data_IF_160718845337
#
_entry.id   IF_160718845337
#
_cell.length_a   1.000
_cell.length_b   1.000
_cell.length_c   1.000
_cell.angle_alpha   90.00
_cell.angle_beta   90.00
_cell.angle_gamma   90.00
#
_symmetry.space_group_name_H-M   'P 1'
#
loop_
_entity.id
_entity.type
_entity.pdbx_description
1 polymer ?
#
# COMPACT_ATOMS: atom_id res chain seq x y z
N UNK A 1 9.01 16.02 3.22
CA UNK A 1 7.94 15.37 3.44
C UNK A 1 7.67 14.88 4.63
N UNK A 2 9.02 14.96 5.15
CA UNK A 2 9.51 15.05 6.26
C UNK A 2 8.79 13.37 7.41
N UNK A 3 9.36 12.50 6.50
CA UNK A 3 8.74 11.04 6.69
C UNK A 3 10.27 10.41 7.58
N UNK A 4 10.03 9.47 8.52
CA UNK A 4 10.48 8.75 9.06
C UNK A 4 10.47 6.95 8.97
N UNK A 5 11.27 6.88 7.40
CA UNK A 5 11.34 5.32 7.05
C UNK A 5 12.65 4.98 6.73
N UNK A 6 12.88 3.86 7.32
CA UNK A 6 14.39 3.38 8.16
C UNK A 6 14.93 2.52 6.67
N UNK A 7 14.78 2.38 5.88
CA UNK A 7 15.24 1.80 4.62
C UNK A 7 14.31 1.83 3.39
N UNK A 8 15.01 2.53 2.29
CA UNK A 8 14.64 3.06 0.86
C UNK A 8 15.20 1.85 0.14
N UNK A 9 14.97 0.80 -0.56
CA UNK A 9 14.83 -0.13 -1.07
C UNK A 9 15.02 0.18 -2.59
N UNK A 10 15.71 -0.53 -3.25
CA UNK A 10 16.42 -0.01 -4.58
C UNK A 10 16.29 -1.76 -5.62
N UNK A 11 15.29 -2.00 -6.48
CA UNK A 11 15.43 -3.48 -6.91
C UNK A 11 16.46 -3.60 -7.89
N UNK A 12 17.15 -2.47 -7.72
CA UNK A 12 18.67 -2.36 -8.77
C UNK A 12 19.97 -2.91 -7.86
N UNK A 13 19.52 -2.87 -6.63
CA UNK A 13 20.21 -3.80 -5.53
C UNK A 13 20.50 -4.92 -6.18
N UNK A 14 22.30 -4.92 -5.85
CA UNK A 14 23.01 -6.56 -5.94
C UNK A 14 22.33 -7.92 -4.99
N UNK A 15 22.08 -7.54 -3.41
CA UNK A 15 21.56 -8.10 -2.46
C UNK A 15 19.85 -8.40 -3.16
N UNK A 16 19.13 -7.15 -3.62
CA UNK A 16 17.86 -7.83 -3.89
C UNK A 16 18.31 -8.66 -5.12
N UNK A 17 18.78 -8.49 -6.24
CA UNK A 17 18.97 -9.85 -6.91
C UNK A 17 19.29 -10.62 -6.79
N UNK A 18 19.89 -11.21 -6.03
CA UNK A 18 20.43 -12.31 -5.35
C UNK A 18 19.08 -12.78 -4.65
N UNK A 19 18.01 -12.03 -4.08
CA UNK A 19 17.21 -12.74 -3.18
C UNK A 19 15.97 -13.11 -4.26
N UNK A 20 16.05 -12.46 -5.10
CA UNK A 20 14.99 -12.53 -6.27
C UNK A 20 15.06 -13.82 -6.82
N UNK A 21 16.41 -14.33 -7.05
CA UNK A 21 16.87 -15.76 -7.62
C UNK A 21 16.79 -16.80 -6.58
N UNK A 22 17.19 -16.31 -5.72
CA UNK A 22 16.31 -17.80 -4.54
C UNK A 22 15.72 -17.77 -4.66
N UNK A 23 14.78 -17.13 -4.26
CA UNK A 23 13.29 -16.92 -4.26
C UNK A 23 12.69 -17.69 -5.95
N UNK A 24 13.38 -17.60 -7.00
CA UNK A 24 12.82 -18.33 -8.31
C UNK A 24 13.49 -19.83 -8.25
N UNK A 25 14.48 -19.63 -7.68
CA UNK A 25 15.23 -21.46 -7.74
C UNK A 25 14.60 -21.77 -6.85
N UNK A 26 13.96 -21.47 -5.22
CA UNK A 26 13.19 -22.62 -4.58
C UNK A 26 11.69 -22.33 -5.39
N UNK A 27 10.64 -21.95 -5.68
CA UNK A 27 9.40 -22.04 -6.48
C UNK A 27 9.62 -23.04 -7.93
N UNK A 28 10.68 -23.10 -8.30
CA UNK A 28 11.45 -23.82 -9.59
C UNK A 28 11.70 -25.26 -9.12
N UNK A 29 12.27 -25.35 -7.93
CA UNK A 29 12.93 -26.53 -7.45
C UNK A 29 11.65 -27.61 -6.66
N UNK A 30 10.00 -26.80 -6.32
CA UNK A 30 9.12 -27.15 -6.02
C UNK A 30 7.91 -27.47 -6.82
N UNK A 31 8.87 -27.42 -8.17
CA UNK A 31 7.85 -27.93 -9.42
C UNK A 31 6.76 -27.05 -9.51
N UNK A 32 6.93 -25.81 -9.23
CA UNK A 32 6.02 -24.63 -9.06
C UNK A 32 5.93 -23.53 -9.95
N UNK A 33 7.26 -23.96 -10.89
CA UNK A 33 7.31 -23.10 -12.23
C UNK A 33 7.60 -24.41 -13.27
N UNK A 34 7.22 -23.81 -14.57
CA UNK A 34 7.23 -24.76 -15.83
C UNK A 34 7.70 -23.73 -16.50
N UNK A 35 8.26 -23.94 -17.49
CA UNK A 35 8.44 -23.15 -18.86
C UNK A 35 6.91 -23.65 -20.09
N UNK A 36 6.58 -22.78 -19.97
CA UNK A 36 5.28 -22.90 -21.05
C UNK A 36 5.20 -21.81 -22.30
N UNK A 37 3.87 -21.77 -22.70
CA UNK A 37 3.22 -20.48 -24.10
C UNK A 37 2.39 -19.88 -23.28
N UNK A 38 2.66 -18.92 -23.32
CA UNK A 38 1.41 -17.28 -22.96
C UNK A 38 0.47 -17.22 -24.09
N UNK A 39 -0.79 -17.18 -24.43
CA UNK A 39 -1.31 -16.82 -25.48
C UNK A 39 -2.06 -15.89 -24.94
N UNK A 40 -2.05 -14.68 -24.88
CA UNK A 40 -3.64 -13.74 -24.45
C UNK A 40 -2.96 -12.17 -24.73
N UNK A 41 -4.04 -11.42 -23.79
CA UNK A 41 -3.78 -10.00 -24.08
C UNK A 41 -2.64 -9.57 -23.07
N UNK A 42 -2.26 -8.54 -23.40
CA UNK A 42 -1.28 -7.76 -22.36
C UNK A 42 -1.36 -6.45 -22.21
N UNK A 43 -1.48 -5.69 -20.82
CA UNK A 43 -1.09 -3.69 -20.54
C UNK A 43 0.27 -3.86 -20.51
N UNK A 44 0.86 -3.30 -21.45
CA UNK A 44 2.27 -2.80 -21.21
C UNK A 44 2.26 -1.98 -20.16
N UNK A 45 1.71 -0.69 -20.12
CA UNK A 45 1.27 0.55 -18.68
C UNK A 45 0.85 -0.45 -18.05
N UNK A 46 0.33 -1.67 -17.27
CA UNK A 46 -0.29 -1.87 -15.80
C UNK A 46 0.74 -3.02 -15.80
N UNK A 47 1.76 -3.40 -16.74
CA UNK A 47 2.54 -4.65 -16.61
C UNK A 47 1.70 -6.32 -16.39
N UNK A 48 0.64 -6.39 -16.80
CA UNK A 48 -0.65 -6.78 -16.48
C UNK A 48 -1.44 -7.72 -17.74
N UNK A 49 -1.38 -9.06 -17.15
CA UNK A 49 -2.04 -10.43 -18.28
C UNK A 49 -3.17 -10.04 -17.88
N UNK A 50 -4.44 -10.23 -19.03
CA UNK A 50 -5.37 -9.56 -19.05
C UNK A 50 -6.48 -11.29 -19.69
N UNK A 51 -7.28 -11.11 -19.09
CA UNK A 51 -8.50 -12.16 -19.66
C UNK A 51 -9.31 -11.62 -21.08
N UNK A 52 -9.89 -12.25 -21.74
CA UNK A 52 -10.68 -12.11 -22.65
C UNK A 52 -11.83 -11.09 -22.40
N UNK A 53 -12.56 -11.19 -20.83
CA UNK A 53 -13.23 -10.61 -21.03
C UNK A 53 -12.60 -9.30 -19.58
N UNK A 54 -11.76 -9.43 -19.60
CA UNK A 54 -11.00 -8.21 -19.16
C UNK A 54 -10.72 -6.97 -19.80
N UNK A 55 -10.99 -7.05 -21.58
CA UNK A 55 -10.92 -6.27 -22.49
C UNK A 55 -11.51 -5.69 -23.14
N UNK A 56 -12.03 -4.87 -23.99
CA UNK A 56 -13.17 -4.18 -24.48
C UNK A 56 -12.19 -3.42 -25.27
N UNK A 57 -13.56 -2.94 -26.61
CA UNK A 57 -12.75 -1.91 -27.92
C UNK A 57 -12.78 -0.26 -27.01
N UNK A 58 -11.87 0.34 -27.62
CA UNK A 58 -11.89 1.26 -27.08
C UNK A 58 -10.83 2.28 -28.11
N UNK A 59 -10.26 3.69 -28.02
CA UNK A 59 -9.12 4.21 -28.68
C UNK A 59 -8.29 4.56 -28.46
N UNK A 60 -6.84 4.81 -28.81
CA UNK A 60 -5.37 4.83 -28.87
C UNK A 60 -5.40 6.45 -28.58
N UNK A 61 -4.10 6.90 -28.52
CA UNK A 61 -4.08 8.48 -28.39
C UNK A 61 -4.47 9.21 -29.70
N UNK A 62 -3.82 8.53 -30.45
CA UNK A 62 -4.20 8.62 -32.39
C UNK A 62 -5.59 8.76 -32.57
N UNK A 63 -6.83 8.28 -31.73
CA UNK A 63 -7.98 8.27 -32.07
C UNK A 63 -8.17 7.00 -32.96
N UNK A 64 -7.13 6.02 -33.02
CA UNK A 64 -7.74 4.58 -34.10
C UNK A 64 -8.37 3.84 -33.14
N UNK A 65 -8.59 3.05 -33.46
CA UNK A 65 -9.84 1.99 -32.82
C UNK A 65 -8.64 1.30 -32.38
N UNK A 66 -8.66 0.28 -30.95
CA UNK A 66 -7.95 -0.82 -30.28
C UNK A 66 -8.44 -1.57 -29.14
N UNK A 67 -7.97 -2.36 -29.06
CA UNK A 67 -8.89 -3.13 -27.36
C UNK A 67 -7.85 -2.43 -26.59
N UNK A 68 -8.41 -2.18 -25.12
CA UNK A 68 -8.27 -1.21 -24.12
C UNK A 68 -8.53 -2.35 -22.93
N UNK A 69 -7.70 -2.37 -21.51
CA UNK A 69 -8.02 -2.74 -20.22
C UNK A 69 -9.30 -2.34 -19.99
N UNK A 70 -9.63 -3.51 -19.21
CA UNK A 70 -11.46 -2.74 -18.57
C UNK A 70 -11.00 -1.99 -17.34
N UNK A 71 -10.15 -2.41 -16.58
CA UNK A 71 -9.20 -2.31 -15.37
C UNK A 71 -8.76 -0.45 -15.16
N UNK A 72 -8.05 0.05 -16.50
CA UNK A 72 -7.19 0.90 -16.33
C UNK A 72 -7.66 1.89 -17.67
N UNK A 73 -8.31 1.50 -18.72
CA UNK A 73 -8.87 1.73 -19.54
C UNK A 73 -6.88 1.85 -20.91
N UNK A 74 -5.90 1.53 -20.13
CA UNK A 74 -4.88 1.63 -21.01
C UNK A 74 -5.15 0.80 -22.11
N UNK A 75 -4.49 0.88 -23.83
CA UNK A 75 -4.51 -0.16 -24.26
C UNK A 75 -3.64 -1.67 -24.42
N UNK A 76 -4.17 -2.80 -24.91
CA UNK A 76 -3.36 -3.82 -24.91
C UNK A 76 -2.99 -4.40 -26.17
N UNK A 77 -2.08 -5.22 -25.52
CA UNK A 77 -1.43 -6.13 -27.10
C UNK A 77 -1.54 -7.23 -26.90
N UNK A 78 -2.23 -8.68 -28.22
CA UNK A 78 -1.93 -9.85 -27.98
C UNK A 78 0.04 -9.85 -28.30
N UNK A 79 -0.13 -11.35 -27.07
CA UNK A 79 1.18 -11.65 -27.07
C UNK A 79 0.96 -13.09 -26.76
N UNK A 80 2.13 -13.76 -27.46
CA UNK A 80 2.14 -15.07 -28.12
C UNK A 80 3.82 -15.44 -28.07
N UNK A 81 3.78 -15.96 -26.16
CA UNK A 81 5.47 -15.82 -26.19
C UNK A 81 5.58 -17.58 -24.92
N UNK A 82 6.50 -17.90 -25.58
CA UNK A 82 7.22 -18.80 -24.42
C UNK A 82 7.60 -18.04 -22.73
N UNK A 83 6.93 -18.72 -21.95
CA UNK A 83 7.39 -17.99 -20.59
C UNK A 83 7.37 -19.24 -19.53
N UNK A 84 8.34 -19.01 -18.89
CA UNK A 84 7.99 -19.66 -17.49
C UNK A 84 6.41 -18.88 -17.13
N UNK A 85 5.62 -20.35 -16.07
CA UNK A 85 4.61 -20.41 -16.18
C UNK A 85 4.82 -20.82 -14.13
N UNK A 86 3.96 -20.00 -13.20
CA UNK A 86 4.04 -20.17 -12.01
C UNK A 86 2.55 -20.97 -11.85
N UNK A 87 2.56 -21.69 -11.21
CA UNK A 87 1.16 -22.56 -11.12
C UNK A 87 0.08 -21.77 -10.18
N UNK A 88 -0.21 -20.95 -10.26
CA UNK A 88 -1.06 -19.96 -9.58
C UNK A 88 -2.13 -20.81 -9.27
N UNK A 89 -2.83 -21.64 -10.33
CA UNK A 89 -3.99 -22.15 -9.93
C UNK A 89 -4.36 -23.42 -8.74
N UNK A 90 -2.95 -24.37 -8.85
CA UNK A 90 -3.34 -25.12 -7.95
C UNK A 90 -2.78 -24.38 -5.96
N UNK A 91 -3.26 -22.96 -5.94
CA UNK A 91 -3.06 -22.31 -4.72
C UNK A 91 -4.59 -21.76 -4.38
N UNK A 92 -5.32 -22.05 -5.08
CA UNK A 92 -7.05 -21.27 -5.05
C UNK A 92 -7.24 -21.71 -3.23
N UNK A 93 -6.81 -23.21 -3.23
CA UNK A 93 -7.88 -23.57 -1.86
C UNK A 93 -7.20 -23.14 -0.89
N UNK A 94 -5.53 -23.24 -1.08
CA UNK A 94 -5.14 -22.27 0.27
C UNK A 94 -5.21 -21.09 0.25
N UNK A 95 -5.13 -20.37 -0.67
CA UNK A 95 -5.60 -18.89 -0.50
C UNK A 95 -7.17 -18.75 -0.08
N UNK A 96 -7.71 -19.60 -0.53
CA UNK A 96 -9.34 -19.50 0.20
C UNK A 96 -9.23 -19.92 2.01
N UNK A 97 -8.43 -20.46 2.23
CA UNK A 97 -8.61 -20.57 3.80
C UNK A 97 -7.87 -19.76 4.68
N UNK A 98 -6.64 -19.13 3.58
CA UNK A 98 -6.12 -17.91 4.22
C UNK A 98 -7.10 -16.73 5.00
N UNK A 99 -7.67 -16.88 3.53
CA UNK A 99 -8.77 -15.17 3.92
C UNK A 99 -9.84 -15.78 4.55
N UNK A 100 -10.53 -16.54 5.28
CA UNK A 100 -11.21 -17.09 5.72
C UNK A 100 -10.84 -17.67 7.20
N UNK A 101 -9.48 -18.29 7.58
CA UNK A 101 -8.99 -18.24 9.09
C UNK A 101 -8.11 -16.94 9.83
N UNK A 102 -8.42 -15.98 8.63
CA UNK A 102 -7.52 -14.44 9.37
C UNK A 102 -8.64 -13.43 8.32
N UNK A 103 -9.82 -13.65 9.05
CA UNK A 103 -10.42 -12.41 8.26
C UNK A 103 -10.31 -10.81 8.44
N UNK A 104 -9.59 -10.48 8.82
CA UNK A 104 -9.06 -9.21 9.14
C UNK A 104 -7.66 -8.75 8.23
N UNK A 105 -6.94 -9.65 7.36
CA UNK A 105 -6.07 -10.08 6.92
C UNK A 105 -5.87 -8.58 5.55
N UNK A 106 -7.41 -8.59 5.11
CA UNK A 106 -7.18 -7.45 3.90
C UNK A 106 -8.24 -6.84 4.43
N UNK A 107 -7.88 -5.22 3.90
CA UNK A 107 -8.69 -4.03 5.00
C UNK A 107 -8.83 -3.00 3.52
N UNK A 108 -9.90 -2.52 3.65
CA UNK A 108 -11.10 -2.66 4.00
C UNK A 108 -12.03 -3.53 3.20
N UNK A 109 -12.66 -4.30 4.36
CA UNK A 109 -13.63 -5.74 4.57
C UNK A 109 -14.30 -5.60 3.14
N UNK A 110 -14.80 -4.53 2.06
CA UNK A 110 -14.84 -4.84 0.59
C UNK A 110 -14.31 -5.41 -0.62
N UNK A 111 -13.31 -4.70 -0.33
CA UNK A 111 -11.64 -4.99 -0.83
C UNK A 111 -11.66 -6.56 -0.23
N UNK A 112 -11.26 -7.03 0.44
CA UNK A 112 -11.44 -8.53 1.28
C UNK A 112 -12.06 -9.50 0.23
N UNK A 113 -13.65 -9.00 0.20
CA UNK A 113 -14.55 -9.49 -0.53
C UNK A 113 -14.02 -9.77 -2.27
N UNK A 114 -13.55 -8.56 -2.89
CA UNK A 114 -13.21 -8.50 -4.28
C UNK A 114 -12.76 -9.49 -4.21
N UNK A 115 -11.30 -9.65 -3.54
CA UNK A 115 -10.34 -10.64 -3.85
C UNK A 115 -11.17 -12.17 -3.56
N UNK A 116 -12.01 -12.44 -2.41
CA UNK A 116 -12.23 -13.71 -2.68
C UNK A 116 -12.69 -14.08 -3.14
N UNK A 117 -14.24 -13.05 -4.13
CA UNK A 117 -15.51 -13.77 -4.95
C UNK A 117 -13.86 -13.95 -6.31
N UNK A 118 -12.71 -13.35 -6.39
CA UNK A 118 -11.74 -13.54 -7.92
C UNK A 118 -11.30 -14.78 -7.32
N UNK A 119 -10.90 -15.30 -6.83
CA UNK A 119 -10.13 -16.63 -6.44
C UNK A 119 -10.71 -17.78 -6.42
N UNK A 120 -12.20 -17.23 -6.09
CA UNK A 120 -13.55 -18.25 -6.42
C UNK A 120 -14.08 -18.59 -7.45
N UNK A 121 -13.50 -17.77 -8.64
CA UNK A 121 -14.18 -17.96 -9.97
C UNK A 121 -13.58 -19.41 -10.35
N UNK A 122 -11.97 -19.21 -9.57
CA UNK A 122 -10.52 -20.16 -10.20
C UNK A 122 -9.79 -18.66 -10.75
N UNK A 123 -8.44 -19.58 -10.78
CA UNK A 123 -7.05 -18.80 -10.95
C UNK A 123 -6.15 -19.37 -11.92
N UNK A 124 -6.09 -18.28 -13.32
CA UNK A 124 -5.24 -19.10 -14.02
C UNK A 124 -3.66 -19.09 -13.76
N UNK A 125 -2.94 -19.48 -14.20
CA UNK A 125 -1.40 -19.79 -14.37
C UNK A 125 -0.51 -18.33 -14.35
N UNK A 126 0.26 -18.22 -13.99
CA UNK A 126 0.91 -16.94 -13.88
C UNK A 126 1.92 -16.84 -14.78
N UNK A 127 2.43 -16.23 -15.94
CA UNK A 127 3.59 -15.64 -16.35
C UNK A 127 4.38 -14.98 -15.43
N UNK A 128 5.60 -15.93 -15.10
CA UNK A 128 6.65 -15.36 -13.89
C UNK A 128 7.98 -14.71 -15.12
N UNK A 129 8.18 -14.85 -16.61
CA UNK A 129 8.77 -14.26 -17.12
C UNK A 129 8.56 -13.55 -18.04
N UNK A 130 9.78 -12.78 -18.85
CA UNK A 130 9.21 -12.58 -20.46
C UNK A 130 10.77 -12.56 -21.51
N UNK A 131 10.69 -12.85 -22.54
CA UNK A 131 11.62 -12.09 -23.57
C UNK A 131 12.42 -11.18 -23.29
N UNK A 132 13.48 -11.54 -22.69
CA UNK A 132 15.07 -10.43 -23.12
C UNK A 132 14.57 -8.87 -23.48
N UNK A 133 14.23 -9.27 -24.99
CA UNK A 133 14.30 -8.63 -25.74
C UNK A 133 12.66 -7.84 -25.68
N UNK A 134 11.81 -8.45 -25.00
CA UNK A 134 10.78 -7.27 -24.81
C UNK A 134 11.07 -6.73 -23.81
N UNK A 135 11.48 -7.15 -23.05
CA UNK A 135 12.09 -5.84 -21.55
C UNK A 135 13.37 -4.84 -22.23
N UNK A 136 13.92 -5.05 -23.52
CA UNK A 136 14.56 -4.15 -23.89
C UNK A 136 16.13 -4.57 -22.71
N UNK A 137 16.16 -5.88 -22.36
CA UNK A 137 17.29 -6.21 -21.41
C UNK A 137 17.10 -5.55 -20.22
N UNK A 138 16.33 -5.24 -20.11
CA UNK A 138 16.34 -4.57 -18.40
C UNK A 138 15.57 -5.13 -17.17
N UNK A 139 16.12 -6.26 -16.77
CA UNK A 139 15.52 -7.10 -16.12
C UNK A 139 16.13 -7.34 -15.34
N UNK A 140 15.55 -8.89 -14.50
CA UNK A 140 16.46 -9.45 -13.38
C UNK A 140 16.94 -11.16 -14.63
N UNK A 141 17.93 -11.30 -14.85
CA UNK A 141 17.82 -12.48 -15.56
C UNK A 141 17.36 -13.74 -14.77
N UNK A 142 16.61 -14.48 -15.50
CA UNK A 142 16.24 -16.09 -15.26
C UNK A 142 17.53 -16.87 -14.81
N UNK A 143 17.69 -17.45 -13.71
CA UNK A 143 18.54 -18.25 -13.19
C UNK A 143 18.59 -19.80 -14.16
N UNK A 144 19.39 -19.94 -14.73
CA UNK A 144 20.04 -20.67 -15.43
C UNK A 144 19.44 -20.51 -17.30
N UNK A 145 18.59 -19.78 -17.30
CA UNK A 145 18.19 -19.60 -19.01
C UNK A 145 18.23 -17.90 -18.99
N UNK A 146 19.31 -17.30 -19.83
CA UNK A 146 19.45 -16.15 -19.89
C UNK A 146 18.69 -15.03 -21.10
N UNK A 147 17.92 -16.13 -21.72
CA UNK A 147 17.40 -15.40 -23.18
C UNK A 147 15.79 -15.07 -22.23
N UNK A 148 15.66 -15.24 -20.79
CA UNK A 148 14.30 -15.36 -20.19
C UNK A 148 14.82 -13.93 -19.30
N UNK A 149 13.74 -13.35 -18.71
CA UNK A 149 14.08 -12.40 -17.64
C UNK A 149 12.97 -12.28 -16.67
N UNK A 150 13.28 -12.69 -15.53
CA UNK A 150 12.22 -12.23 -14.61
C UNK A 150 10.96 -11.49 -14.26
N UNK A 151 9.71 -11.73 -14.70
CA UNK A 151 8.50 -10.33 -14.48
C UNK A 151 8.68 -9.70 -13.17
N UNK A 152 8.00 -8.45 -13.78
CA UNK A 152 8.13 -7.48 -12.80
C UNK A 152 7.50 -8.25 -11.30
N UNK A 153 6.29 -8.58 -11.09
CA UNK A 153 5.52 -8.77 -10.23
C UNK A 153 6.68 -10.13 -9.02
N UNK A 154 7.32 -10.88 -9.84
CA UNK A 154 7.87 -11.21 -8.58
C UNK A 154 9.16 -10.60 -8.35
N UNK A 155 9.66 -10.25 -9.28
CA UNK A 155 11.08 -9.10 -8.81
C UNK A 155 10.47 -8.46 -7.72
N UNK A 156 9.67 -7.37 -8.08
CA UNK A 156 8.70 -6.16 -6.92
C UNK A 156 8.23 -6.52 -5.81
N UNK A 157 7.69 -7.33 -6.01
CA UNK A 157 7.03 -8.57 -4.90
C UNK A 157 8.27 -8.95 -3.76
N UNK A 158 9.26 -9.48 -3.86
CA UNK A 158 10.55 -10.09 -3.43
C UNK A 158 11.06 -8.42 -2.26
N UNK A 159 10.88 -7.51 -3.20
CA UNK A 159 11.51 -6.51 -2.35
C UNK A 159 10.91 -6.39 -0.81
N UNK A 160 9.82 -6.71 -0.09
CA UNK A 160 9.56 -7.06 1.01
C UNK A 160 10.45 -7.90 1.82
N UNK A 161 10.61 -9.20 1.22
CA UNK A 161 11.62 -10.40 1.77
C UNK A 161 13.17 -9.66 1.91
N UNK A 162 13.57 -9.08 0.58
CA UNK A 162 14.67 -8.85 0.61
C UNK A 162 14.75 -7.19 1.83
N UNK A 163 13.98 -6.48 2.05
CA UNK A 163 14.25 -5.16 3.35
C UNK A 163 13.87 -5.66 4.59
N UNK A 164 13.50 -7.06 4.75
CA UNK A 164 13.22 -7.95 6.23
C UNK A 164 14.60 -8.20 6.57
N UNK A 165 15.33 -8.45 5.35
CA UNK A 165 17.16 -9.24 5.81
C UNK A 165 17.62 -8.37 5.21
N UNK A 166 17.57 -7.05 5.44
CA UNK A 166 18.61 -5.97 5.27
C UNK A 166 18.89 -5.22 6.72
N UNK A 167 20.21 -5.53 6.78
CA UNK A 167 21.02 -4.39 8.03
C UNK A 167 21.35 -3.45 7.61
N UNK A 168 20.90 -2.17 8.18
CA UNK A 168 21.03 -1.14 7.87
C UNK A 168 21.59 -0.36 8.63
N UNK A 169 22.41 0.79 8.84
CA UNK A 169 23.56 1.81 9.38
C UNK A 169 22.96 2.92 9.69
N UNK A 170 23.25 3.62 10.93
CA UNK A 170 23.02 4.85 11.00
C UNK A 170 22.69 5.72 10.02
N UNK A 171 22.83 5.84 9.02
CA UNK A 171 23.40 6.47 7.92
C UNK A 171 21.55 6.26 6.71
N UNK A 172 21.31 4.69 7.17
CA UNK A 172 20.37 4.35 5.83
C UNK A 172 21.00 3.66 4.82
N UNK A 173 22.10 3.33 5.10
CA UNK A 173 22.89 2.83 4.03
C UNK A 173 22.74 0.78 4.49
N UNK A 174 22.47 0.04 3.53
CA UNK A 174 22.46 -1.28 3.14
C UNK A 174 23.85 -1.67 3.68
N UNK A 175 24.36 -2.32 5.01
CA UNK A 175 25.63 -3.01 5.23
C UNK A 175 25.49 -4.30 5.01
N UNK A 176 25.07 -5.24 5.02
CA UNK A 176 24.83 -6.67 4.93
C UNK A 176 23.13 -6.98 4.84
N UNK A 177 23.25 -8.26 3.92
CA UNK A 177 21.78 -9.03 3.97
C UNK A 177 21.97 -10.01 4.62
N UNK A 178 21.28 -10.87 5.52
CA UNK A 178 21.42 -11.97 6.50
C UNK A 178 20.54 -12.93 5.58
N UNK A 179 21.12 -14.44 5.66
CA UNK A 179 20.64 -15.81 5.40
C UNK A 179 19.33 -15.97 5.45
N UNK A 180 18.99 -16.03 7.28
CA UNK A 180 17.58 -16.30 7.76
C UNK A 180 17.04 -14.94 8.08
N UNK A 181 15.91 -14.64 7.45
CA UNK A 181 14.94 -13.59 7.42
C UNK A 181 14.99 -13.78 9.27
N UNK A 182 14.76 -14.79 10.03
CA UNK A 182 14.53 -14.81 11.42
C UNK A 182 15.37 -13.71 12.36
N UNK A 183 16.37 -13.16 11.75
CA UNK A 183 18.06 -12.64 12.55
C UNK A 183 17.46 -11.75 12.34
N UNK A 184 16.84 -10.68 12.11
CA UNK A 184 16.27 -9.29 11.98
C UNK A 184 14.83 -9.13 12.53
N UNK A 185 13.82 -10.19 12.78
CA UNK A 185 12.89 -9.98 13.59
C UNK A 185 11.69 -9.69 12.46
N UNK A 186 11.78 -9.19 11.58
CA UNK A 186 11.16 -8.33 10.60
C UNK A 186 10.05 -9.17 10.03
N UNK A 187 10.43 -10.13 9.19
CA UNK A 187 9.32 -10.86 8.39
C UNK A 187 7.93 -11.78 8.99
N UNK A 188 6.77 -11.90 8.99
CA UNK A 188 6.59 -11.11 7.38
C UNK A 188 5.73 -9.99 8.07
N UNK A 189 5.82 -9.25 6.94
CA UNK A 189 5.56 -7.64 7.32
C UNK A 189 3.81 -7.35 8.03
N UNK A 190 3.90 -6.91 9.47
CA UNK A 190 2.04 -6.63 10.01
C UNK A 190 1.56 -5.67 9.12
N UNK A 191 2.07 -4.80 8.37
CA UNK A 191 1.13 -3.86 7.43
C UNK A 191 1.62 -3.60 6.32
N UNK A 192 1.04 -4.36 5.33
CA UNK A 192 1.14 -3.71 3.79
C UNK A 192 0.46 -2.35 3.16
N UNK A 193 1.20 -1.41 3.06
CA UNK A 193 0.24 -0.66 2.47
C UNK A 193 0.17 -0.23 0.90
N UNK A 194 -1.07 -0.33 0.33
CA UNK A 194 -0.80 0.02 -1.29
C UNK A 194 -2.06 0.45 -1.77
N UNK A 195 -1.87 0.89 -3.05
CA UNK A 195 -3.51 1.60 -4.12
C UNK A 195 -4.23 0.60 -4.12
N UNK A 196 -5.28 0.91 -4.32
CA UNK A 196 -6.36 -0.55 -4.67
C UNK A 196 -6.08 -1.17 -5.98
N UNK A 197 -5.30 -0.54 -7.02
CA UNK A 197 -4.78 -1.12 -8.20
C UNK A 197 -3.75 -2.08 -8.20
N UNK A 198 -3.39 -2.09 -7.04
CA UNK A 198 -2.19 -3.40 -6.84
C UNK A 198 -2.69 -4.53 -6.03
N UNK A 199 -3.80 -4.57 -5.66
CA UNK A 199 -4.55 -5.38 -4.90
C UNK A 199 -4.35 -7.01 -5.08
N UNK A 200 -4.74 -6.94 -6.43
CA UNK A 200 -4.64 -8.45 -6.89
C UNK A 200 -2.91 -9.12 -6.82
N UNK A 201 -2.43 -8.26 -7.03
CA UNK A 201 -0.93 -8.81 -6.56
C UNK A 201 -0.21 -9.09 -5.46
N UNK A 202 -0.99 -8.29 -4.36
CA UNK A 202 -0.41 -8.17 -3.12
C UNK A 202 -1.24 -9.22 -2.43
N UNK A 203 -2.31 -9.19 -2.89
CA UNK A 203 -3.50 -9.81 -2.06
C UNK A 203 -3.61 -12.07 -2.66
N UNK A 204 -3.51 -12.07 -4.14
CA UNK A 204 -3.17 -13.50 -4.62
C UNK A 204 -2.08 -14.06 -4.53
N UNK A 205 -0.94 -13.11 -5.76
CA UNK A 205 -0.05 -13.85 -6.35
C UNK A 205 1.31 -13.52 -5.20
N UNK A 206 1.25 -12.88 -4.04
CA UNK A 206 2.35 -12.25 -3.56
C UNK A 206 2.17 -13.74 -2.15
N UNK A 207 1.01 -14.11 -1.49
CA UNK A 207 0.83 -15.04 -0.93
C UNK A 207 0.83 -16.32 -1.45
N UNK A 208 0.42 -16.78 -2.61
CA UNK A 208 0.80 -17.67 -3.23
C UNK A 208 2.68 -17.78 -3.57
N UNK A 209 3.04 -17.00 -4.12
CA UNK A 209 4.56 -17.52 -3.90
C UNK A 209 5.21 -17.69 -2.67
N UNK A 210 4.57 -17.14 -1.67
CA UNK A 210 5.03 -17.48 -0.30
C UNK A 210 4.75 -18.35 -0.16
N UNK A 211 3.13 -19.35 -0.06
CA UNK A 211 3.10 -20.26 0.45
C UNK A 211 3.95 -21.61 -0.65
N UNK A 212 4.22 -21.12 -1.71
CA UNK A 212 5.33 -22.22 -2.55
C UNK A 212 6.48 -22.64 -1.37
N UNK A 213 7.01 -21.07 -1.09
CA UNK A 213 8.91 -21.68 -0.57
C UNK A 213 8.50 -21.51 0.76
N UNK A 214 7.45 -21.65 1.28
CA UNK A 214 7.40 -22.21 2.65
C UNK A 214 7.77 -21.09 3.89
N UNK A 215 6.92 -19.41 3.36
CA UNK A 215 7.42 -18.35 3.87
C UNK A 215 6.01 -18.11 4.18
N UNK A 216 5.78 -17.57 5.97
CA UNK A 216 5.13 -16.76 6.73
C UNK A 216 4.24 -15.98 5.46
N UNK A 217 3.23 -15.73 5.70
CA UNK A 217 2.13 -14.76 5.20
C UNK A 217 2.15 -13.27 6.11
N UNK A 218 1.90 -12.31 5.24
CA UNK A 218 1.47 -11.13 5.72
C UNK A 218 0.47 -10.60 6.67
N UNK A 219 0.45 -10.00 7.94
CA UNK A 219 -0.55 -9.65 8.87
C UNK A 219 -1.96 -9.09 7.88
N UNK A 220 -1.69 -7.98 7.33
CA UNK A 220 -2.79 -7.36 6.85
C UNK A 220 -2.21 -6.09 5.54
N UNK A 221 -3.40 -6.81 4.78
CA UNK A 221 -2.90 -5.88 3.57
C UNK A 221 -3.96 -4.77 3.64
N UNK A 222 -3.53 -3.07 3.39
CA UNK A 222 -4.24 -1.95 3.59
C UNK A 222 -4.12 -1.56 2.01
N UNK A 223 -5.41 -2.14 1.52
CA UNK A 223 -5.79 -1.09 0.30
C UNK A 223 -6.57 0.06 -0.02
N UNK A 224 -5.72 1.49 -0.05
CA UNK A 224 -6.67 2.74 -0.33
C UNK A 224 -6.85 2.79 -1.28
N UNK A 225 -7.97 3.81 -1.68
CA UNK A 225 -8.13 4.66 -2.72
C UNK A 225 -7.16 5.29 -3.82
N UNK A 226 -8.00 6.29 -4.69
CA UNK A 226 -6.93 7.50 -5.18
C UNK A 226 -7.28 9.04 -5.01
N UNK A 227 -6.59 9.38 -5.29
CA UNK A 227 -6.89 11.15 -4.75
C UNK A 227 -7.23 11.76 -6.46
N UNK A 228 -8.01 12.49 -5.96
CA UNK A 228 -8.92 13.64 -7.14
C UNK A 228 -7.97 14.46 -6.55
N UNK A 229 -8.89 15.87 -7.52
CA UNK A 229 -8.33 17.14 -7.06
C UNK A 229 -9.83 17.84 -7.58
N UNK A 230 -10.33 18.64 -6.63
CA UNK A 230 -11.29 19.40 -7.49
C UNK A 230 -12.47 18.60 -8.57
N UNK A 231 -12.77 17.17 -8.05
CA UNK A 231 -13.48 16.41 -8.63
C UNK A 231 -12.88 15.64 -9.99
N UNK A 232 -11.53 15.91 -10.09
CA UNK A 232 -11.05 15.78 -11.35
C UNK A 232 -10.01 14.74 -11.06
N UNK A 233 -9.94 14.09 -12.05
CA UNK A 233 -8.35 13.12 -12.13
C UNK A 233 -7.15 14.07 -12.07
N UNK A 234 -6.05 13.63 -11.28
CA UNK A 234 -4.92 14.46 -11.33
C UNK A 234 -4.19 13.81 -12.34
N UNK A 235 -3.85 15.12 -13.42
CA UNK A 235 -3.00 15.21 -14.04
C UNK A 235 -2.52 16.18 -15.03
N UNK A 236 -1.06 16.11 -14.96
CA UNK A 236 0.48 17.24 -15.40
C UNK A 236 -0.86 17.47 -16.83
N UNK A 237 -1.44 16.67 -17.88
CA UNK A 237 -1.43 16.64 -19.32
C UNK A 237 -3.13 17.54 -18.99
N UNK A 238 -3.65 17.37 -17.89
CA UNK A 238 -4.81 18.07 -17.81
C UNK A 238 -4.60 19.16 -17.02
N UNK A 239 -3.82 20.46 -16.58
CA UNK A 239 -3.54 21.06 -16.12
C UNK A 239 -3.85 21.30 -14.82
N UNK A 240 -4.59 20.27 -13.95
CA UNK A 240 -4.73 19.81 -12.47
C UNK A 240 -3.93 19.24 -11.71
N UNK A 241 -2.35 19.11 -12.30
CA UNK A 241 -1.50 18.66 -11.30
C UNK A 241 -1.74 19.16 -10.00
N UNK A 242 -1.47 18.08 -9.06
CA UNK A 242 -1.36 18.51 -7.67
C UNK A 242 0.25 17.75 -7.10
N UNK A 243 0.59 19.29 -6.30
CA UNK A 243 2.21 18.83 -6.03
C UNK A 243 1.66 19.21 -4.60
N UNK A 244 2.31 17.59 -3.98
CA UNK A 244 2.34 18.41 -2.07
C UNK A 244 3.66 18.68 -1.67
N UNK A 245 4.57 18.80 -2.01
CA UNK A 245 5.46 20.12 -1.71
C UNK A 245 5.52 21.27 -1.66
N UNK A 246 4.72 21.65 -2.77
CA UNK A 246 3.80 23.03 -3.17
C UNK A 246 2.92 23.39 -1.93
N UNK A 247 1.97 22.64 -2.07
CA UNK A 247 0.59 22.87 -0.90
C UNK A 247 0.86 22.88 0.67
N UNK A 248 2.44 21.84 0.74
CA UNK A 248 3.27 21.54 2.11
C UNK A 248 3.72 22.81 2.57
N UNK A 249 4.14 23.90 1.61
CA UNK A 249 5.17 25.07 1.54
C UNK A 249 3.70 25.93 1.77
N UNK A 250 2.53 26.18 1.02
CA UNK A 250 1.92 27.29 1.47
C UNK A 250 0.64 27.22 2.36
N UNK A 251 0.14 25.63 3.41
CA UNK A 251 -0.43 25.67 4.02
C UNK A 251 -0.26 25.25 5.96
N UNK A 252 1.19 24.09 5.79
CA UNK A 252 1.88 23.57 6.08
C UNK A 252 2.26 22.03 6.45
N UNK A 253 3.25 21.58 6.68
CA UNK A 253 3.35 19.93 5.99
C UNK A 253 2.52 19.04 6.97
N UNK A 254 2.32 19.03 8.13
CA UNK A 254 1.61 18.44 9.39
C UNK A 254 0.01 18.98 9.17
N UNK A 255 0.20 20.02 8.43
CA UNK A 255 -1.51 20.86 8.41
C UNK A 255 -1.86 19.44 6.86
N UNK A 256 -1.12 19.71 6.44
CA UNK A 256 -1.53 18.63 4.70
C UNK A 256 -1.41 17.11 4.94
N UNK A 257 -0.78 16.58 5.95
CA UNK A 257 -0.77 15.02 6.25
C UNK A 257 -1.78 15.17 6.90
N UNK A 258 -2.04 15.60 8.15
CA UNK A 258 -3.70 15.76 8.37
C UNK A 258 -4.95 15.76 7.75
N UNK A 259 -5.20 16.57 6.83
CA UNK A 259 -6.06 16.82 5.76
C UNK A 259 -6.21 15.53 4.46
N UNK A 260 -4.87 14.95 4.58
CA UNK A 260 -4.86 13.73 3.68
C UNK A 260 -5.45 12.35 4.52
N UNK A 261 -5.18 12.29 6.23
CA UNK A 261 -5.34 11.57 6.67
C UNK A 261 -7.06 11.34 7.27
N UNK A 262 -7.46 12.69 7.29
CA UNK A 262 -8.79 13.36 8.05
C UNK A 262 -9.49 12.95 6.93
N UNK A 263 -9.49 13.61 6.07
CA UNK A 263 -10.52 13.79 4.79
C UNK A 263 -11.27 12.84 4.09
N UNK A 264 -10.19 11.26 3.80
CA UNK A 264 -10.28 10.37 3.65
C UNK A 264 -9.97 8.70 3.87
N UNK A 265 -11.05 8.27 4.56
CA UNK A 265 -10.91 6.36 4.68
C UNK A 265 -10.18 6.09 3.63
N UNK A 266 -9.48 4.75 3.60
CA UNK A 266 -9.36 4.07 2.64
C UNK A 266 -9.88 3.50 1.85
N UNK A 267 -11.50 3.47 2.37
CA UNK A 267 -12.43 2.92 1.33
C UNK A 267 -12.85 3.71 0.14
N UNK A 268 -12.64 5.69 0.33
CA UNK A 268 -12.93 5.84 -0.58
C UNK A 268 -11.84 6.74 -1.49
N UNK A 269 -12.27 7.19 -2.51
CA UNK A 269 -11.53 7.70 -3.15
C UNK A 269 -11.54 9.61 -2.96
N UNK A 270 -10.44 10.05 -2.39
CA UNK A 270 -10.50 10.97 -1.73
C UNK A 270 -10.47 12.37 -2.88
N UNK A 271 -10.64 13.29 -2.35
CA UNK A 271 -10.68 14.50 -3.05
C UNK A 271 -10.39 15.71 -2.53
N UNK A 272 -8.79 16.25 -2.76
CA UNK A 272 -8.39 17.63 -2.93
C UNK A 272 -8.86 18.80 -3.05
N UNK A 273 -9.30 19.82 -1.95
CA UNK A 273 -9.93 21.00 -2.81
C UNK A 273 -8.78 22.12 -2.00
N UNK A 274 -8.74 23.01 -2.08
CA UNK A 274 -7.67 24.24 -1.28
C UNK A 274 -8.98 24.78 -0.27
N UNK A 275 -10.23 25.08 -0.82
CA UNK A 275 -11.50 25.06 0.01
C UNK A 275 -11.05 24.42 1.00
N UNK A 276 -11.37 23.08 1.09
CA UNK A 276 -11.77 22.10 2.25
C UNK A 276 -10.55 22.03 2.92
N UNK A 277 -9.11 21.92 2.62
CA UNK A 277 -8.12 22.58 3.31
C UNK A 277 -8.30 22.82 4.20
N UNK A 278 -8.32 24.69 3.62
CA UNK A 278 -8.63 25.63 4.45
C UNK A 278 -9.72 25.54 5.58
N UNK A 279 -10.73 25.17 5.26
CA UNK A 279 -11.68 24.66 6.07
C UNK A 279 -11.37 23.62 7.43
N UNK A 280 -10.59 22.45 6.93
CA UNK A 280 -10.00 21.94 7.71
C UNK A 280 -9.01 22.53 8.45
N UNK A 281 -8.29 23.07 8.33
CA UNK A 281 -6.74 24.09 8.90
C UNK A 281 -7.72 24.80 10.16
N UNK A 282 -8.62 25.75 9.41
CA UNK A 282 -9.44 26.79 10.24
C UNK A 282 -9.80 25.95 11.42
N UNK A 283 -10.84 25.10 11.16
CA UNK A 283 -11.69 24.51 11.87
C UNK A 283 -11.58 23.67 12.68
N UNK A 284 -10.59 22.69 12.61
CA UNK A 284 -9.54 21.21 13.51
C UNK A 284 -8.85 22.16 13.96
N UNK A 285 -7.21 22.53 12.87
CA UNK A 285 -6.03 22.55 13.93
C UNK A 285 -5.69 24.11 14.42
N UNK A 286 -6.58 25.00 13.65
CA UNK A 286 -6.81 26.07 14.04
C UNK A 286 -7.86 26.53 15.37
N UNK A 287 -8.95 26.46 15.04
CA UNK A 287 -9.95 26.97 16.42
C UNK A 287 -10.05 25.60 17.19
N UNK A 288 -10.18 24.25 16.71
CA UNK A 288 -9.86 23.36 18.10
C UNK A 288 -8.72 23.13 18.68
N UNK A 289 -7.77 22.92 18.24
CA UNK A 289 -6.42 22.17 18.77
C UNK A 289 -5.48 23.36 19.28
N UNK A 290 -5.54 24.59 18.34
CA UNK A 290 -4.75 25.49 18.48
C UNK A 290 -4.88 26.77 19.45
N UNK A 291 -6.46 27.04 19.26
CA UNK A 291 -7.33 27.61 20.34
C UNK A 291 -6.99 26.82 22.22
N UNK A 292 -7.00 25.79 22.02
CA UNK A 292 -7.35 24.93 23.40
C UNK A 292 -5.68 25.29 23.88
N UNK A 293 -4.35 25.06 23.22
CA UNK A 293 -3.18 24.92 23.18
C UNK A 293 -3.28 26.41 23.73
N UNK A 294 -3.47 27.75 23.26
CA UNK A 294 -3.08 28.87 23.37
C UNK A 294 -3.73 29.31 25.01
N UNK A 295 -4.65 28.72 25.18
CA UNK A 295 -5.82 28.78 26.59
C UNK A 295 -5.17 28.41 27.64
N UNK A 296 -4.58 26.92 27.53
CA UNK A 296 -4.01 27.24 28.69
C UNK A 296 -2.35 27.24 28.76
N UNK A 297 -2.11 27.54 28.31
CA UNK A 297 -0.48 27.96 28.13
C UNK A 297 -0.93 29.56 28.63
N UNK A 298 -1.71 30.48 28.01
CA UNK A 298 -1.69 31.88 28.57
C UNK A 298 -1.50 31.97 29.71
N UNK A 299 -0.48 33.48 29.70
CA UNK A 299 -0.46 34.03 31.03
C UNK A 299 -1.40 34.71 31.73
N UNK A 300 -2.70 34.93 31.12
CA UNK A 300 -3.91 35.43 31.54
C UNK A 300 -4.54 34.17 32.11
N UNK A 301 -4.45 32.63 31.88
CA UNK A 301 -4.90 31.64 32.66
C UNK A 301 -4.08 30.85 33.41
N UNK A 302 -3.37 30.89 32.72
CA UNK A 302 -2.22 29.78 34.01
C UNK A 302 -1.02 31.18 33.87
N UNK A 303 -1.59 32.02 35.59
CA UNK A 303 -0.37 33.00 35.57
C UNK A 303 0.65 32.55 36.33
N UNK A 304 0.94 31.18 37.06
CA UNK A 304 2.28 30.68 37.45
C UNK A 304 3.16 30.06 36.18
N UNK A 305 2.37 29.38 35.23
CA UNK A 305 2.96 29.03 33.81
C UNK A 305 3.46 27.39 34.68
N UNK A 306 3.00 26.86 34.87
CA UNK A 306 3.24 25.45 35.22
C UNK A 306 1.67 24.89 35.23
N UNK A 307 2.30 23.38 35.52
CA UNK A 307 0.89 22.42 35.80
C UNK A 307 0.19 22.78 37.12
N UNK A 308 -0.56 22.95 37.72
CA UNK A 308 -1.49 23.04 38.69
C UNK A 308 -1.65 22.22 39.46
N UNK A 309 -1.51 22.27 40.55
CA UNK A 309 -1.92 20.98 41.57
C UNK A 309 -4.01 20.75 41.26
N UNK A 310 -4.20 20.01 40.97
CA UNK A 310 -6.16 19.86 40.63
C UNK A 310 -6.50 20.14 42.58
N UNK A 311 -7.85 20.58 42.77
CA UNK A 311 -8.96 20.78 43.46
C UNK A 311 -9.63 19.39 43.86
N UNK A 312 -10.85 19.15 44.48
CA UNK A 312 -11.35 18.14 44.13
C UNK A 312 -12.48 18.33 42.68
N UNK A 313 -12.36 17.00 42.05
CA UNK A 313 -13.26 17.26 40.99
C UNK A 313 -14.53 17.26 41.13
N UNK A 314 -15.55 17.85 40.51
CA UNK A 314 -17.07 17.76 40.38
C UNK A 314 -17.48 16.48 39.32
N UNK A 315 -18.72 16.00 39.53
CA UNK A 315 -18.81 15.00 38.38
C UNK A 315 -18.70 15.41 37.01
N UNK A 316 -18.99 16.76 36.50
CA UNK A 316 -18.59 17.02 35.24
C UNK A 316 -16.74 16.84 34.92
N UNK A 317 -16.24 17.24 36.14
CA UNK A 317 -14.67 17.00 35.80
C UNK A 317 -14.15 15.86 35.45
N UNK A 318 -15.01 14.54 36.26
CA UNK A 318 -14.40 13.13 36.30
C UNK A 318 -15.49 12.59 34.92
N UNK A 319 -16.61 13.29 34.38
CA UNK A 319 -16.79 12.62 32.44
C UNK A 319 -15.62 13.15 31.84
N UNK A 320 -15.19 14.43 31.73
CA UNK A 320 -13.82 14.74 30.93
C UNK A 320 -12.94 13.75 31.13
N UNK A 321 -12.24 13.54 32.22
CA UNK A 321 -11.43 12.83 32.67
C UNK A 321 -11.44 11.56 32.31
N UNK A 322 -12.81 10.98 32.66
CA UNK A 322 -12.81 9.86 31.86
C UNK A 322 -13.30 9.70 30.08
N UNK A 323 -13.84 10.39 29.42
CA UNK A 323 -13.20 10.73 27.64
C UNK A 323 -11.81 10.17 27.80
N UNK A 324 -10.76 11.35 28.59
CA UNK A 324 -9.73 11.29 28.07
C UNK A 324 -8.90 9.95 28.69
N UNK A 325 -9.28 9.25 29.45
CA UNK A 325 -8.69 8.03 30.06
C UNK A 325 -8.77 6.83 29.17
N UNK A 326 -10.45 7.15 28.79
CA UNK A 326 -10.43 6.11 27.81
C UNK A 326 -9.99 6.24 25.77
N UNK A 327 -9.77 7.64 25.47
CA UNK A 327 -9.54 7.72 24.33
C UNK A 327 -7.98 6.61 23.81
N UNK A 328 -7.19 6.48 24.87
CA UNK A 328 -5.47 5.92 24.19
C UNK A 328 -5.96 4.22 24.02
N UNK A 329 -7.06 3.93 24.58
CA UNK A 329 -7.40 2.74 23.81
C UNK A 329 -8.33 2.42 22.61
N UNK A 330 -9.22 3.50 22.65
CA UNK A 330 -9.73 3.32 21.44
C UNK A 330 -9.26 3.69 20.48
N UNK A 331 -7.72 4.86 20.32
CA UNK A 331 -7.12 5.27 19.42
C UNK A 331 -6.44 4.02 18.49
N UNK A 332 -5.07 2.95 19.46
CA UNK A 332 -4.90 2.00 19.78
C UNK A 332 -5.65 0.98 18.51
N UNK A 333 -7.08 0.77 19.31
CA UNK A 333 -7.38 -0.02 18.57
C UNK A 333 -7.79 0.39 16.53
N UNK A 334 -8.36 1.82 16.63
CA UNK A 334 -7.92 2.19 15.31
C UNK A 334 -6.67 2.08 14.52
N UNK A 335 -5.64 2.17 15.22
CA UNK A 335 -4.00 2.39 14.70
C UNK A 335 -4.20 0.67 14.43
N UNK A 336 -4.81 -0.22 14.97
CA UNK A 336 -4.66 -1.66 14.94
C UNK A 336 -5.50 -2.48 13.71
N UNK A 337 -6.23 -1.22 13.05
CA UNK A 337 -7.19 -1.97 11.89
C UNK A 337 -5.99 -0.59 10.48
N UNK A 338 -5.56 -0.27 10.87
CA UNK A 338 -5.05 0.96 10.57
C UNK A 338 -5.73 2.27 10.19
N UNK A 339 -7.20 2.16 10.61
CA UNK A 339 -8.06 3.13 10.54
C UNK A 339 -8.13 4.86 10.99
N UNK A 340 -7.05 5.48 10.01
CA UNK A 340 -6.03 6.41 10.82
C UNK A 340 -7.08 7.47 11.02
N UNK A 341 -8.39 7.35 9.92
CA UNK A 341 -9.59 8.44 9.88
C UNK A 341 -10.42 8.82 11.38
N UNK A 342 -10.40 7.27 11.21
CA UNK A 342 -11.23 6.97 13.06
C UNK A 342 -10.62 7.64 13.94
N UNK A 343 -9.01 7.04 13.92
CA UNK A 343 -8.40 7.51 15.05
C UNK A 343 -8.23 8.82 15.45
N UNK A 344 -8.11 9.66 14.14
CA UNK A 344 -7.93 11.20 14.13
C UNK A 344 -9.42 12.01 14.53
N UNK A 345 -10.40 11.73 14.05
CA UNK A 345 -11.97 11.41 14.34
C UNK A 345 -12.02 11.60 16.39
N UNK A 346 -11.97 10.57 16.85
CA UNK A 346 -11.79 10.26 17.92
C UNK A 346 -11.10 11.28 18.97
N UNK A 347 -9.66 11.51 18.38
CA UNK A 347 -9.00 12.28 19.20
C UNK A 347 -9.61 13.44 19.26
N UNK A 348 -9.93 13.91 18.23
CA UNK A 348 -10.54 15.64 17.65
C UNK A 348 -12.14 15.79 18.63
N UNK A 349 -12.67 14.26 18.75
CA UNK A 349 -14.35 14.52 19.58
C UNK A 349 -13.20 15.08 20.97
N UNK A 350 -12.48 14.07 21.69
CA UNK A 350 -11.93 14.33 23.30
C UNK A 350 -11.85 16.26 22.73
N UNK A 351 -10.89 16.40 21.83
CA UNK A 351 -10.65 18.12 21.99
C UNK A 351 -11.46 18.92 22.09
N UNK A 352 -12.76 18.30 21.08
CA UNK A 352 -13.49 19.55 21.40
C UNK A 352 -14.60 19.20 22.71
N UNK A 353 -14.55 18.45 23.09
CA UNK A 353 -15.10 18.08 24.27
C UNK A 353 -14.50 19.06 25.79
N UNK A 354 -13.63 19.23 25.78
CA UNK A 354 -12.40 20.03 26.70
C UNK A 354 -12.79 21.60 26.72
#
# INVERSE_FOLDING_TARGET
>A
MGFDVDYFIRTTSESHKAVVREVWSKLEAKGDIYLGRYEGWYSVSDESFLTAQSVVDGVDKDGNPCKVSLESGHVVTWMAEDNYMFRLSAFRDRLLAWYNDNPGCIVPEFRRREVIRTVEKGLHDLSVSRRKETLHNWAIPVPGNSDHCIYVWLDALTNYYTASRVHVDGSGAEVRCVDDFRELERFPADVHVIGKDILKFHAIYWPAFLMSVGLPLPKKIVAHGWWTKDRRKISKSLGNAFDPLEKGAEFGLDALKYFLLRESGFSDDGDYSDRNMIARLNGELADTLGNLVMRCTSSKINTSREWPQPGTYTERDNLLVRLISDMPGTVDHYYGIPDLQKALATIFDVLRAI
#
